data_IF_943081685940
#
_entry.id   IF_943081685940
#
_cell.length_a   1.000
_cell.length_b   1.000
_cell.length_c   1.000
_cell.angle_alpha   90.00
_cell.angle_beta   90.00
_cell.angle_gamma   90.00
#
_symmetry.space_group_name_H-M   'P 1'
#
loop_
_entity.id
_entity.type
_entity.pdbx_description
1 polymer ?
#
# COMPACT_ATOMS: atom_id res chain seq x y z
N UNK A 1 24.15 -36.13 -4.12
CA UNK A 1 23.64 -35.22 -4.10
C UNK A 1 22.30 -34.86 -3.67
N UNK A 2 21.56 -33.82 -3.22
CA UNK A 2 19.99 -33.77 -2.25
C UNK A 2 19.65 -32.69 -3.45
N UNK A 3 19.09 -33.31 -4.17
CA UNK A 3 18.20 -32.06 -5.08
C UNK A 3 17.24 -31.60 -4.34
N UNK A 4 17.56 -30.36 -3.65
CA UNK A 4 16.27 -29.92 -3.27
C UNK A 4 15.29 -29.24 -4.41
N UNK A 5 14.24 -29.69 -3.84
CA UNK A 5 13.08 -29.13 -5.36
C UNK A 5 12.64 -28.04 -5.11
N UNK A 6 12.56 -27.39 -6.05
CA UNK A 6 12.09 -25.65 -6.09
C UNK A 6 10.87 -26.08 -5.02
N UNK A 7 10.82 -25.13 -3.86
CA UNK A 7 9.54 -24.97 -3.25
C UNK A 7 8.99 -24.36 -3.62
N UNK A 8 7.34 -24.64 -4.54
CA UNK A 8 6.63 -23.79 -5.35
C UNK A 8 6.02 -23.08 -3.70
N UNK A 9 6.11 -22.32 -3.01
CA UNK A 9 5.40 -21.50 -2.06
C UNK A 9 4.28 -20.37 -3.06
N UNK A 10 3.01 -21.20 -2.62
CA UNK A 10 1.59 -20.75 -3.07
C UNK A 10 1.44 -19.73 -2.51
N UNK A 11 1.81 -19.30 -1.08
CA UNK A 11 1.43 -18.33 -0.31
C UNK A 11 1.07 -16.90 -0.97
N UNK A 12 -0.08 -16.34 -0.79
CA UNK A 12 -0.01 -15.26 -1.17
C UNK A 12 0.79 -13.91 0.04
N UNK A 13 1.15 -13.16 -0.38
CA UNK A 13 2.06 -12.28 0.43
C UNK A 13 1.35 -10.92 0.34
N UNK A 14 0.95 -10.39 1.80
CA UNK A 14 0.27 -8.88 1.62
C UNK A 14 0.92 -8.31 2.31
N UNK A 15 1.79 -6.79 1.98
CA UNK A 15 2.48 -5.68 2.77
C UNK A 15 1.99 -4.45 2.96
N UNK A 16 1.16 -3.70 3.74
CA UNK A 16 0.49 -2.90 3.81
C UNK A 16 1.94 -2.04 3.92
N UNK A 17 2.46 -0.72 3.59
CA UNK A 17 3.01 0.44 3.84
C UNK A 17 2.78 1.83 3.55
N UNK A 18 3.49 2.70 4.62
CA UNK A 18 3.05 3.99 4.61
C UNK A 18 3.56 4.89 2.86
N UNK A 19 2.67 6.14 2.81
CA UNK A 19 3.38 6.53 1.35
C UNK A 19 3.68 8.28 2.20
N UNK A 20 5.06 7.97 2.87
CA UNK A 20 5.56 9.22 3.36
C UNK A 20 6.69 10.09 2.60
N UNK A 21 6.88 11.30 3.06
CA UNK A 21 8.34 11.98 1.80
C UNK A 21 9.39 11.23 2.45
N UNK A 22 10.04 9.94 2.58
CA UNK A 22 11.21 9.51 3.04
C UNK A 22 11.55 9.03 2.04
N UNK A 23 12.81 8.71 1.77
CA UNK A 23 13.79 7.87 0.36
C UNK A 23 12.88 6.47 0.03
N UNK A 24 13.51 5.56 2.02
CA UNK A 24 13.09 4.74 2.16
C UNK A 24 11.37 4.27 1.89
N UNK A 25 10.58 4.98 2.19
CA UNK A 25 9.31 4.21 1.94
C UNK A 25 9.09 4.76 0.54
N UNK A 26 9.52 5.37 -0.09
CA UNK A 26 9.23 4.95 -1.94
C UNK A 26 9.84 3.90 -2.16
N UNK A 27 11.69 3.32 -1.74
CA UNK A 27 11.91 2.38 -2.30
C UNK A 27 11.37 1.21 -1.97
N UNK A 28 10.35 0.88 -1.02
CA UNK A 28 10.12 -0.43 -0.71
C UNK A 28 9.21 -1.10 -1.70
N UNK A 29 8.38 -0.36 -2.44
CA UNK A 29 7.59 -0.78 -3.50
C UNK A 29 8.27 -1.63 -4.37
N UNK A 30 9.18 -0.36 -5.01
CA UNK A 30 10.30 -0.57 -6.05
C UNK A 30 10.93 -1.98 -5.88
N UNK A 31 11.69 -1.95 -4.77
CA UNK A 31 12.08 -3.64 -4.26
C UNK A 31 11.08 -4.92 -4.15
N UNK A 32 9.91 -4.83 -4.01
CA UNK A 32 9.46 -5.33 -3.85
C UNK A 32 8.92 -6.14 -5.12
N UNK A 33 8.38 -5.07 -6.05
CA UNK A 33 7.99 -5.41 -7.35
C UNK A 33 9.23 -6.05 -8.15
N UNK A 34 10.39 -5.51 -8.02
CA UNK A 34 11.50 -6.26 -8.34
C UNK A 34 11.64 -7.68 -7.63
N UNK A 35 11.71 -7.78 -6.57
CA UNK A 35 11.54 -9.34 -5.96
C UNK A 35 10.02 -10.23 -6.67
N UNK A 36 9.41 -9.35 -6.84
CA UNK A 36 8.28 -10.30 -7.16
C UNK A 36 8.82 -11.26 -8.75
N UNK A 37 8.90 -10.04 -9.72
CA UNK A 37 9.59 -10.33 -10.76
C UNK A 37 10.88 -11.53 -11.22
N UNK A 38 11.95 -11.24 -10.31
CA UNK A 38 13.12 -11.91 -9.92
C UNK A 38 12.34 -13.61 -9.79
N UNK A 39 11.48 -13.56 -8.79
CA UNK A 39 10.54 -14.87 -8.46
C UNK A 39 9.54 -15.26 -9.35
N UNK A 40 9.28 -14.84 -10.50
CA UNK A 40 8.33 -15.08 -11.49
C UNK A 40 7.14 -14.91 -10.90
N UNK A 41 6.44 -14.03 -9.62
CA UNK A 41 5.24 -14.17 -9.10
C UNK A 41 4.53 -12.61 -9.51
N UNK A 42 3.32 -12.87 -9.81
CA UNK A 42 2.60 -11.89 -10.18
C UNK A 42 2.52 -11.20 -9.38
N UNK A 43 2.34 -9.43 -9.06
CA UNK A 43 2.09 -8.62 -8.01
C UNK A 43 0.59 -7.69 -8.63
N UNK A 44 -0.01 -6.73 -7.07
CA UNK A 44 -0.91 -5.63 -7.43
C UNK A 44 -0.41 -4.90 -6.33
N UNK A 45 -0.09 -3.51 -6.70
CA UNK A 45 -0.11 -2.62 -5.99
C UNK A 45 -1.34 -1.35 -5.85
N UNK A 46 -1.75 -1.96 -4.78
CA UNK A 46 -2.82 -1.12 -3.87
C UNK A 46 -2.46 0.14 -3.36
N UNK A 47 -2.82 1.72 -3.81
CA UNK A 47 -2.93 2.88 -3.32
C UNK A 47 -3.96 3.26 -2.95
N UNK A 48 -4.03 4.02 -1.36
CA UNK A 48 -4.64 5.16 -1.26
C UNK A 48 -4.71 6.21 -0.52
N UNK A 49 -4.53 7.26 -1.07
CA UNK A 49 -4.50 8.67 -0.65
C UNK A 49 -5.48 9.39 -0.60
N UNK A 50 -5.56 9.87 1.43
CA UNK A 50 -7.17 10.49 1.77
C UNK A 50 -6.83 12.09 1.82
N UNK A 51 -5.44 12.25 1.49
CA UNK A 51 -5.41 13.88 2.26
C UNK A 51 -3.64 14.36 1.65
N UNK A 52 -3.61 15.57 1.43
CA UNK A 52 -2.60 16.15 0.84
C UNK A 52 -1.08 15.71 2.48
N UNK A 53 0.01 15.86 1.58
CA UNK A 53 0.60 15.70 2.93
C UNK A 53 1.31 17.15 3.67
N UNK A 54 0.48 18.00 3.78
CA UNK A 54 0.47 19.56 4.49
C UNK A 54 -0.49 19.84 5.09
N UNK A 55 -1.39 18.83 5.00
CA UNK A 55 -2.55 18.82 6.11
C UNK A 55 -2.70 18.11 7.53
N UNK A 56 -1.84 18.57 8.35
CA UNK A 56 -1.94 18.22 9.84
C UNK A 56 -2.73 18.92 10.12
N UNK A 57 -3.85 17.46 10.54
CA UNK A 57 -4.69 18.14 11.55
C UNK A 57 -4.16 17.78 13.25
N UNK A 58 -4.31 18.45 13.55
CA UNK A 58 -4.01 18.45 15.42
C UNK A 58 -4.80 16.99 15.67
N UNK A 59 -3.91 15.83 16.57
CA UNK A 59 -4.04 14.62 16.57
C UNK A 59 -4.42 14.98 17.95
N UNK A 60 -5.36 15.08 18.86
CA UNK A 60 -5.50 15.17 20.51
C UNK A 60 -4.92 13.75 21.04
N UNK A 61 -3.70 14.03 21.80
CA UNK A 61 -3.85 13.28 22.91
C UNK A 61 -4.52 13.17 24.08
N UNK A 62 -4.96 12.05 24.71
CA UNK A 62 -5.43 11.98 26.47
C UNK A 62 -4.75 12.82 26.91
N UNK A 63 -3.82 12.65 27.03
CA UNK A 63 -2.53 13.81 28.08
C UNK A 63 -2.47 14.72 27.88
N UNK A 64 -3.36 15.55 27.39
CA UNK A 64 -3.41 16.80 27.25
C UNK A 64 -2.12 17.58 26.83
N UNK A 65 -1.55 16.97 26.31
CA UNK A 65 -0.17 17.70 24.98
C UNK A 65 -0.12 17.38 23.93
N UNK A 66 -1.28 18.16 23.12
CA UNK A 66 -1.60 18.33 21.84
C UNK A 66 -0.01 18.96 20.81
N UNK A 67 0.55 17.40 20.83
CA UNK A 67 1.71 17.67 19.83
C UNK A 67 1.21 17.71 18.39
N UNK A 68 1.16 18.56 17.40
CA UNK A 68 0.91 18.01 16.50
C UNK A 68 1.73 16.68 15.47
N UNK A 69 0.73 15.81 15.32
CA UNK A 69 1.18 14.34 14.79
C UNK A 69 1.38 14.98 13.34
N UNK A 70 1.50 15.00 12.30
CA UNK A 70 0.58 14.95 10.81
C UNK A 70 0.01 13.00 10.71
N UNK A 71 -0.82 13.31 10.52
CA UNK A 71 -1.58 12.00 10.64
C UNK A 71 -1.21 11.57 9.02
N UNK A 72 -0.85 10.05 8.70
CA UNK A 72 -0.41 9.43 7.36
C UNK A 72 -1.41 9.82 6.33
N UNK A 73 -1.14 10.85 5.27
CA UNK A 73 -1.80 11.17 4.08
C UNK A 73 -2.08 10.03 2.95
N UNK A 74 -0.86 8.98 3.16
CA UNK A 74 -1.58 8.11 2.33
C UNK A 74 -0.90 6.80 2.67
N UNK A 75 -1.17 5.36 1.63
CA UNK A 75 -0.64 3.85 2.11
C UNK A 75 -1.28 3.41 1.09
N UNK A 76 -0.18 2.02 0.69
CA UNK A 76 0.02 1.26 -0.13
C UNK A 76 -0.34 -0.24 0.33
N UNK A 77 -0.38 -0.90 -0.12
CA UNK A 77 -0.72 -2.37 -0.31
C UNK A 77 -0.04 -3.18 -1.23
N UNK A 78 0.93 -4.11 -1.16
CA UNK A 78 1.74 -4.49 -2.56
C UNK A 78 1.43 -6.14 -1.94
N UNK A 79 0.60 -6.97 -3.00
CA UNK A 79 0.09 -8.12 -3.14
C UNK A 79 0.99 -9.19 -4.09
N UNK A 80 1.76 -10.20 -3.84
CA UNK A 80 2.56 -10.91 -4.18
C UNK A 80 1.57 -12.36 -4.27
N UNK A 81 1.73 -12.70 -5.27
CA UNK A 81 0.70 -13.75 -6.05
C UNK A 81 -0.69 -13.49 -5.19
N UNK A 82 -1.39 -12.42 -5.77
CA UNK A 82 -2.80 -12.05 -5.42
C UNK A 82 -3.85 -12.87 -6.29
N UNK A 83 -4.96 -13.69 -5.41
CA UNK A 83 -5.96 -14.39 -5.80
C UNK A 83 -6.58 -13.26 -6.79
N UNK A 84 -6.84 -14.30 -8.02
CA UNK A 84 -7.30 -13.54 -9.40
C UNK A 84 -8.79 -12.65 -9.24
N UNK A 85 -9.51 -12.61 -7.95
CA UNK A 85 -10.51 -11.88 -7.80
C UNK A 85 -10.24 -10.39 -7.23
N UNK A 86 -9.12 -10.52 -6.77
CA UNK A 86 -8.45 -9.49 -5.89
C UNK A 86 -8.53 -7.98 -6.96
N UNK A 87 -8.11 -7.92 -7.86
CA UNK A 87 -7.58 -6.89 -8.91
C UNK A 87 -9.34 -6.36 -9.08
N UNK A 88 -10.41 -7.09 -9.04
CA UNK A 88 -11.85 -6.54 -10.06
C UNK A 88 -12.33 -6.01 -8.79
N UNK A 89 -12.18 -6.60 -7.72
CA UNK A 89 -12.43 -6.34 -6.16
C UNK A 89 -12.07 -5.52 -5.88
N UNK A 90 -10.72 -4.11 -6.23
CA UNK A 90 -9.73 -3.39 -5.88
C UNK A 90 -10.53 -2.58 -6.76
N UNK A 91 -10.71 -2.68 -7.83
CA UNK A 91 -11.09 -1.78 -8.99
C UNK A 91 -12.35 -1.66 -9.12
N UNK A 92 -13.70 -2.07 -8.21
CA UNK A 92 -14.89 -1.33 -7.92
C UNK A 92 -14.80 -0.80 -6.28
N UNK A 93 -13.99 -1.27 -5.33
CA UNK A 93 -13.76 -0.88 -3.73
C UNK A 93 -13.16 0.58 -3.91
N UNK A 94 -12.55 0.71 -4.63
CA UNK A 94 -11.28 1.85 -4.62
C UNK A 94 -11.75 3.13 -4.64
N UNK A 95 -12.47 3.31 -5.47
CA UNK A 95 -13.18 4.57 -6.24
C UNK A 95 -14.38 5.24 -5.05
N UNK A 96 -14.57 3.92 -4.38
CA UNK A 96 -15.77 3.97 -3.30
C UNK A 96 -15.31 4.60 -1.86
N UNK A 97 -13.65 3.95 -2.00
CA UNK A 97 -13.01 4.28 -0.52
C UNK A 97 -12.48 5.55 -0.45
N UNK A 98 -12.26 6.34 -1.98
CA UNK A 98 -11.69 7.42 -2.01
C UNK A 98 -12.78 8.74 -1.75
N UNK A 99 -14.51 8.35 -2.24
CA UNK A 99 -15.48 8.94 -1.87
C UNK A 99 -15.54 8.82 -0.21
N UNK A 100 -15.80 8.16 0.32
CA UNK A 100 -16.07 7.83 1.84
C UNK A 100 -14.62 8.20 2.57
N UNK A 101 -13.60 8.26 2.47
CA UNK A 101 -12.19 8.28 3.29
C UNK A 101 -11.61 9.57 2.54
N UNK A 102 -11.74 10.02 1.87
CA UNK A 102 -11.32 11.50 1.77
C UNK A 102 -11.73 12.61 2.56
N UNK A 103 -10.34 13.46 2.99
CA UNK A 103 -10.42 14.68 3.65
C UNK A 103 -10.31 15.24 2.72
N UNK A 104 -9.48 16.13 1.45
CA UNK A 104 -9.42 16.81 0.40
C UNK A 104 -9.62 16.32 -1.13
N UNK A 105 -9.63 17.60 -1.63
CA UNK A 105 -9.77 17.72 -3.13
C UNK A 105 -7.94 16.67 -3.47
N UNK A 106 -7.04 16.09 -2.81
CA UNK A 106 -6.08 15.15 -3.27
C UNK A 106 -6.08 13.71 -3.25
N UNK A 107 -7.35 13.73 -2.31
CA UNK A 107 -8.43 12.12 -2.23
C UNK A 107 -7.56 11.44 -3.86
N UNK A 108 -6.96 10.25 -3.82
CA UNK A 108 -6.96 9.56 -5.02
C UNK A 108 -6.61 8.24 -4.38
N UNK A 109 -6.39 7.16 -5.53
CA UNK A 109 -6.16 6.04 -5.57
C UNK A 109 -4.88 5.59 -6.84
N UNK A 110 -4.48 4.50 -6.98
CA UNK A 110 -3.60 4.31 -7.46
C UNK A 110 -3.90 2.56 -7.69
N UNK A 111 -4.36 1.34 -8.71
CA UNK A 111 -3.96 0.34 -9.09
C UNK A 111 -2.72 -0.37 -9.45
N UNK A 112 -1.81 -0.87 -9.62
CA UNK A 112 -0.64 -1.06 -10.82
C UNK A 112 -0.98 -3.04 -10.20
N UNK A 113 -0.82 -3.61 -11.74
CA UNK A 113 -0.20 -4.89 -11.63
C UNK A 113 1.25 -5.49 -12.54
N UNK A 114 1.62 -6.49 -12.01
CA UNK A 114 2.77 -7.43 -13.35
C UNK A 114 1.78 -7.53 -14.27
#
# INVERSE_FOLDING_TARGET
MSRVAPSHFTGTYAVWHPIIPRMEAHDLPRKLKTLANKSQKSWLHATLTVKSSGSAAPVSSPLGEATPRPGLPASGMMVINPPHTLKAMLQEALPQMVLALGQDRHASMSLETS
#
